data_IF_631959959674
#
_entry.id   IF_631959959674
#
_cell.length_a   1.000
_cell.length_b   1.000
_cell.length_c   1.000
_cell.angle_alpha   90.00
_cell.angle_beta   90.00
_cell.angle_gamma   90.00
#
_symmetry.space_group_name_H-M   'P 1'
#
loop_
_entity.id
_entity.type
_entity.pdbx_description
1 polymer ?
#
# COMPACT_ATOMS: atom_id res chain seq x y z
N UNK A 1 -68.19 -20.72 33.24
CA UNK A 1 -67.67 -19.44 33.11
C UNK A 1 -66.29 -20.19 32.52
N UNK A 2 -65.62 -20.20 31.86
CA UNK A 2 -64.05 -19.85 31.17
C UNK A 2 -63.79 -19.11 30.27
N UNK A 3 -62.59 -18.70 30.70
CA UNK A 3 -61.86 -17.01 30.30
C UNK A 3 -60.90 -17.48 29.37
N UNK A 4 -61.36 -17.14 28.02
CA UNK A 4 -60.31 -17.44 27.01
C UNK A 4 -59.22 -16.01 27.29
N UNK A 5 -57.91 -16.71 26.98
CA UNK A 5 -56.74 -15.62 27.50
C UNK A 5 -56.23 -15.78 25.94
N UNK A 6 -56.27 -14.44 25.56
CA UNK A 6 -55.63 -14.01 24.04
C UNK A 6 -54.16 -13.73 24.63
N UNK A 7 -53.63 -14.73 23.72
CA UNK A 7 -51.98 -14.73 23.71
C UNK A 7 -51.75 -13.60 22.60
N UNK A 8 -51.72 -12.84 23.08
CA UNK A 8 -50.58 -11.45 22.42
C UNK A 8 -49.05 -11.93 21.96
N UNK A 9 -49.12 -11.94 20.43
CA UNK A 9 -47.99 -12.46 19.95
C UNK A 9 -47.41 -11.09 19.80
N UNK A 10 -46.25 -10.81 21.15
CA UNK A 10 -45.42 -9.86 21.12
C UNK A 10 -43.93 -10.78 19.67
N UNK A 11 -44.01 -9.47 18.37
CA UNK A 11 -43.03 -9.35 17.76
C UNK A 11 -42.50 -8.49 18.17
N UNK A 12 -41.40 -9.08 18.97
CA UNK A 12 -40.09 -8.52 18.86
C UNK A 12 -39.29 -8.23 17.99
N UNK A 13 -39.24 -7.27 17.42
CA UNK A 13 -38.02 -6.81 16.14
C UNK A 13 -37.24 -7.43 16.51
N UNK A 14 -36.36 -8.63 15.28
CA UNK A 14 -35.09 -8.59 14.61
C UNK A 14 -34.47 -7.61 14.85
N UNK A 15 -33.59 -7.49 15.93
CA UNK A 15 -32.60 -6.47 15.75
C UNK A 15 -31.69 -7.08 14.91
N UNK A 16 -31.50 -6.45 13.64
CA UNK A 16 -30.53 -6.68 12.83
C UNK A 16 -29.39 -6.53 13.05
N UNK A 17 -28.60 -7.50 13.53
CA UNK A 17 -26.75 -7.07 13.94
C UNK A 17 -26.16 -6.36 12.80
N UNK A 18 -25.19 -5.71 13.57
CA UNK A 18 -24.23 -4.67 12.99
C UNK A 18 -23.44 -6.01 11.59
N UNK A 19 -23.38 -5.18 10.78
CA UNK A 19 -23.03 -5.29 9.12
C UNK A 19 -21.45 -5.19 9.19
N UNK A 20 -20.83 -6.66 8.85
CA UNK A 20 -19.43 -6.55 8.91
C UNK A 20 -19.11 -6.41 7.41
N UNK A 21 -17.73 -5.28 7.27
CA UNK A 21 -17.59 -5.23 6.19
C UNK A 21 -16.22 -5.61 5.69
N UNK A 22 -15.55 -5.47 4.87
CA UNK A 22 -14.27 -5.51 4.69
C UNK A 22 -13.81 -5.07 3.36
N UNK A 23 -13.05 -3.85 3.62
CA UNK A 23 -12.40 -3.34 2.34
C UNK A 23 -10.84 -4.31 2.17
N UNK A 24 -10.25 -4.39 1.12
CA UNK A 24 -9.08 -5.01 0.27
C UNK A 24 -8.64 -3.96 -0.57
N UNK A 25 -7.53 -3.66 -0.31
CA UNK A 25 -6.15 -2.99 -1.59
C UNK A 25 -5.49 -3.67 -1.58
N UNK A 26 -5.42 -4.51 -2.92
CA UNK A 26 -3.93 -4.84 -2.92
C UNK A 26 -3.26 -3.91 -4.67
N UNK A 27 -2.03 -4.49 -4.89
CA UNK A 27 -1.85 -3.63 -5.49
C UNK A 27 0.25 -3.57 -5.94
N UNK A 28 0.76 -3.21 -6.32
CA UNK A 28 2.30 -2.80 -6.62
C UNK A 28 2.51 -1.45 -6.81
N UNK A 29 3.82 -0.98 -6.08
CA UNK A 29 4.79 -0.01 -6.60
C UNK A 29 6.25 -0.46 -6.85
N UNK A 30 6.40 0.43 -7.83
CA UNK A 30 8.11 0.04 -8.46
C UNK A 30 9.04 1.25 -7.77
N UNK A 31 10.08 0.55 -7.34
CA UNK A 31 10.92 1.33 -6.79
C UNK A 31 11.97 1.50 -7.59
N UNK A 32 12.36 2.53 -8.29
CA UNK A 32 13.00 2.93 -9.53
C UNK A 32 13.92 3.77 -9.19
N UNK A 33 15.24 3.44 -9.89
CA UNK A 33 17.00 4.29 -9.67
C UNK A 33 17.00 4.57 -11.52
N UNK A 34 16.70 5.88 -12.15
CA UNK A 34 16.72 5.97 -13.46
C UNK A 34 15.57 7.00 -13.96
N UNK A 35 15.37 6.79 -15.03
CA UNK A 35 14.04 7.30 -16.30
C UNK A 35 13.51 6.30 -16.71
N UNK A 36 12.36 6.74 -17.61
CA UNK A 36 11.61 5.81 -18.71
C UNK A 36 12.37 5.17 -19.49
N UNK A 37 14.00 5.87 -19.59
CA UNK A 37 14.74 5.24 -20.60
C UNK A 37 16.08 4.57 -20.10
N UNK A 38 16.51 4.72 -19.28
CA UNK A 38 17.34 4.11 -18.47
C UNK A 38 17.34 4.09 -16.77
N UNK A 39 16.96 2.72 -16.73
CA UNK A 39 16.44 2.43 -14.95
C UNK A 39 17.05 1.15 -14.67
N UNK A 40 17.10 0.53 -13.71
CA UNK A 40 16.84 -0.56 -12.31
C UNK A 40 16.11 -0.38 -11.35
N UNK A 41 15.07 -1.28 -11.32
CA UNK A 41 14.35 -1.17 -9.72
C UNK A 41 13.67 -2.63 -9.74
N UNK A 42 13.06 -2.51 -8.72
CA UNK A 42 12.29 -3.71 -8.23
C UNK A 42 10.38 -2.94 -8.15
N UNK A 43 9.40 -4.42 -8.60
CA UNK A 43 8.09 -3.90 -8.42
C UNK A 43 7.80 -4.24 -7.20
N UNK A 44 7.13 -3.85 -5.89
CA UNK A 44 6.87 -4.45 -4.82
C UNK A 44 5.57 -4.88 -4.52
N UNK A 45 5.03 -5.85 -4.87
CA UNK A 45 3.23 -5.79 -4.37
C UNK A 45 3.18 -5.78 -2.78
N UNK A 46 2.16 -5.44 -2.90
CA UNK A 46 1.24 -5.29 -1.48
C UNK A 46 0.04 -5.48 -1.05
N UNK A 47 -0.62 -5.60 0.19
CA UNK A 47 -2.04 -5.50 0.45
C UNK A 47 -2.16 -4.72 1.83
N UNK A 48 -3.42 -3.78 2.08
CA UNK A 48 -4.12 -3.62 3.26
C UNK A 48 -5.45 -4.29 3.47
N UNK A 49 -5.83 -4.10 4.35
CA UNK A 49 -6.96 -4.66 4.45
C UNK A 49 -7.93 -4.15 5.78
N UNK A 50 -8.47 -3.70 5.59
CA UNK A 50 -9.28 -2.86 6.59
C UNK A 50 -10.93 -3.69 6.71
N UNK A 51 -11.02 -3.94 7.95
CA UNK A 51 -12.17 -4.25 8.52
C UNK A 51 -12.98 -3.67 9.38
N UNK A 52 -14.26 -3.41 9.12
CA UNK A 52 -15.04 -2.46 9.89
C UNK A 52 -16.76 -3.30 10.06
N UNK A 53 -17.37 -2.32 11.10
CA UNK A 53 -18.59 -2.73 11.43
C UNK A 53 -19.57 -1.57 11.02
N UNK A 54 -20.98 -1.78 10.56
CA UNK A 54 -21.72 -0.12 10.31
C UNK A 54 -22.81 -0.76 10.86
N UNK A 55 -23.59 -0.40 12.18
CA UNK A 55 -25.51 -0.52 12.41
C UNK A 55 -26.37 0.66 11.93
N UNK A 56 -26.87 0.53 10.62
CA UNK A 56 -27.56 1.34 10.34
C UNK A 56 -26.66 2.35 9.70
N UNK A 57 -27.32 3.61 10.20
CA UNK A 57 -25.77 4.89 9.72
C UNK A 57 -24.84 5.36 10.82
N UNK A 58 -24.67 3.92 11.74
CA UNK A 58 -23.30 4.56 13.03
C UNK A 58 -22.51 3.32 12.27
N UNK A 59 -21.28 3.86 12.23
CA UNK A 59 -19.53 3.07 12.25
C UNK A 59 -19.16 3.14 13.64
N UNK A 60 -18.97 1.67 13.71
CA UNK A 60 -18.83 1.25 15.34
C UNK A 60 -17.14 1.01 15.57
N UNK A 61 -16.37 0.55 14.51
CA UNK A 61 -15.29 -0.22 14.93
C UNK A 61 -14.61 -0.29 13.44
N UNK A 62 -13.07 0.11 13.09
CA UNK A 62 -12.70 -0.27 12.05
C UNK A 62 -11.02 -0.39 12.25
N UNK A 63 -10.39 -1.71 11.77
CA UNK A 63 -9.14 -1.43 11.65
C UNK A 63 -8.57 -1.94 10.32
N UNK A 64 -7.80 -1.69 10.38
CA UNK A 64 -6.52 -2.03 9.10
C UNK A 64 -5.30 -2.88 9.29
N UNK A 65 -5.03 -3.40 8.72
CA UNK A 65 -3.18 -4.70 8.65
C UNK A 65 -3.08 -4.08 6.98
N UNK A 66 -1.53 -3.90 6.80
CA UNK A 66 -0.72 -3.98 6.15
C UNK A 66 0.30 -4.76 5.58
N UNK A 67 1.11 -5.35 4.50
CA UNK A 67 2.18 -6.17 4.40
C UNK A 67 2.34 -5.83 3.20
N UNK A 68 3.47 -6.00 2.99
CA UNK A 68 3.91 -6.09 1.46
C UNK A 68 4.12 -7.66 1.51
N UNK A 69 3.83 -8.49 0.00
CA UNK A 69 3.88 -9.51 -0.23
C UNK A 69 5.15 -9.82 -0.64
N UNK A 70 5.86 -10.81 -0.47
CA UNK A 70 7.31 -11.22 -0.28
C UNK A 70 7.53 -12.08 -1.77
N UNK A 71 7.13 -11.21 -3.09
CA UNK A 71 7.29 -11.69 -4.62
C UNK A 71 7.71 -10.29 -5.46
N UNK A 72 8.54 -10.16 -4.95
CA UNK A 72 9.57 -8.94 -5.68
C UNK A 72 9.99 -9.39 -6.99
N UNK A 73 9.00 -8.38 -8.07
CA UNK A 73 9.55 -8.41 -9.62
C UNK A 73 10.51 -7.04 -9.58
N UNK A 74 11.79 -7.99 -10.19
CA UNK A 74 13.42 -7.23 -10.68
C UNK A 74 12.81 -6.80 -11.68
N UNK A 75 12.77 -5.74 -12.51
CA UNK A 75 12.90 -5.03 -13.74
C UNK A 75 14.17 -4.38 -13.99
N UNK A 76 13.96 -4.26 -15.82
CA UNK A 76 15.51 -3.30 -16.33
C UNK A 76 14.87 -2.60 -17.76
N UNK A 77 15.06 -1.19 -17.71
CA UNK A 77 14.85 -0.68 -18.93
C UNK A 77 16.35 0.04 -19.69
N UNK A 78 16.85 -0.26 -20.47
CA UNK A 78 16.19 -1.59 -21.38
C UNK A 78 16.31 -2.72 -20.87
N UNK A 79 15.43 -3.86 -21.22
CA UNK A 79 15.36 -5.42 -20.50
C UNK A 79 16.64 -6.32 -20.57
N UNK A 80 17.00 -6.56 -19.47
CA UNK A 80 18.22 -7.33 -19.23
C UNK A 80 19.34 -6.29 -19.00
N UNK A 81 19.96 -5.14 -19.16
CA UNK A 81 20.56 -3.96 -18.51
C UNK A 81 21.00 -3.85 -17.54
N UNK A 82 20.20 -3.92 -16.31
CA UNK A 82 20.26 -3.99 -14.80
C UNK A 82 19.88 -5.45 -14.01
N UNK A 83 20.53 -5.67 -13.10
CA UNK A 83 20.56 -7.30 -12.57
C UNK A 83 19.85 -6.17 -11.08
N UNK A 84 18.67 -6.47 -10.84
CA UNK A 84 18.28 -6.00 -9.34
C UNK A 84 17.66 -6.77 -8.23
N UNK A 85 18.07 -6.49 -6.57
CA UNK A 85 17.79 -7.58 -5.86
C UNK A 85 17.84 -6.66 -4.84
N UNK A 86 16.92 -7.46 -3.73
CA UNK A 86 16.56 -6.84 -2.55
C UNK A 86 17.68 -7.13 -1.30
N UNK A 87 18.10 -6.37 -0.74
CA UNK A 87 19.36 -6.20 0.26
C UNK A 87 18.98 -5.80 1.66
N UNK A 88 19.55 -6.82 2.46
CA UNK A 88 19.32 -6.01 3.77
C UNK A 88 19.90 -4.35 3.98
N UNK A 89 19.33 -3.69 4.95
CA UNK A 89 19.41 -2.46 4.71
C UNK A 89 18.71 -1.49 6.21
N UNK A 90 18.64 -0.18 6.29
CA UNK A 90 18.44 0.35 7.29
C UNK A 90 17.69 1.86 5.92
N UNK A 91 17.47 2.88 7.15
CA UNK A 91 16.77 3.73 6.51
C UNK A 91 16.83 4.88 7.64
N UNK A 92 17.09 6.07 7.12
CA UNK A 92 16.81 7.37 8.54
C UNK A 92 15.62 7.65 8.58
N UNK A 93 14.78 7.71 9.58
CA UNK A 93 13.20 8.75 8.94
C UNK A 93 13.61 10.38 9.80
N UNK A 94 12.68 10.88 9.75
CA UNK A 94 12.32 12.28 9.94
C UNK A 94 13.16 12.87 11.42
N UNK A 95 13.15 12.04 12.32
CA UNK A 95 13.14 12.06 13.36
C UNK A 95 14.90 11.24 14.12
N UNK A 96 15.29 10.88 12.82
CA UNK A 96 16.72 10.40 12.87
C UNK A 96 17.07 9.21 13.78
N UNK A 97 15.54 8.26 13.28
CA UNK A 97 15.50 7.45 13.79
C UNK A 97 16.02 6.43 12.54
N UNK A 98 16.62 5.37 13.19
CA UNK A 98 17.13 4.26 12.23
C UNK A 98 16.42 3.02 12.44
N UNK A 99 16.14 2.79 11.14
CA UNK A 99 14.89 1.77 10.63
C UNK A 99 15.48 0.36 9.78
N UNK A 100 15.37 -0.79 10.28
CA UNK A 100 15.78 -1.66 9.43
C UNK A 100 14.63 -2.10 8.18
N UNK A 101 15.10 -2.12 7.05
CA UNK A 101 14.36 -2.93 5.56
C UNK A 101 14.58 -4.00 5.38
N UNK A 102 13.12 -4.79 4.65
CA UNK A 102 12.13 -4.44 4.53
C UNK A 102 11.52 -3.66 5.88
N UNK A 103 10.08 -2.89 5.38
CA UNK A 103 9.50 -2.26 7.06
C UNK A 103 8.25 -1.95 6.17
N UNK A 104 7.33 -2.04 6.96
CA UNK A 104 6.02 -1.83 6.46
C UNK A 104 5.80 -0.64 8.34
N UNK A 105 5.79 0.47 8.11
CA UNK A 105 5.75 1.24 9.27
C UNK A 105 4.53 0.73 10.45
N UNK A 106 3.11 0.49 9.78
CA UNK A 106 2.27 0.09 10.40
C UNK A 106 1.91 -0.98 9.96
N UNK A 107 1.93 -2.33 10.78
CA UNK A 107 1.49 -3.18 10.12
C UNK A 107 0.01 -3.36 10.68
N UNK A 108 -0.37 -3.03 11.67
CA UNK A 108 -2.10 -3.08 11.86
C UNK A 108 -2.12 -1.74 12.24
N UNK A 109 -3.38 -0.78 12.52
CA UNK A 109 -4.07 0.26 12.64
C UNK A 109 -5.54 0.52 12.94
N UNK A 110 -5.57 1.54 13.83
CA UNK A 110 -7.01 1.50 13.93
C UNK A 110 -7.53 2.49 12.73
N UNK A 111 -8.91 1.99 12.55
CA UNK A 111 -9.69 2.84 11.77
C UNK A 111 -10.80 3.69 11.73
N UNK A 112 -10.88 5.00 11.88
CA UNK A 112 -12.78 5.63 12.40
C UNK A 112 -12.94 5.74 10.77
N UNK A 113 -14.66 6.20 11.08
CA UNK A 113 -15.36 6.30 9.70
C UNK A 113 -16.52 6.55 10.56
N UNK A 114 -17.57 7.12 9.03
CA UNK A 114 -18.75 8.31 9.42
C UNK A 114 -19.71 7.15 7.87
N UNK A 115 -20.82 6.93 8.32
CA UNK A 115 -21.59 6.57 7.52
C UNK A 115 -22.87 7.71 7.30
N UNK A 116 -22.78 7.49 5.75
CA UNK A 116 -23.87 8.97 5.30
C UNK A 116 -24.55 8.20 3.98
N UNK A 117 -25.66 8.66 3.84
CA UNK A 117 -26.34 8.23 2.65
C UNK A 117 -25.59 7.29 1.49
N UNK A 118 -25.71 5.83 2.39
CA UNK A 118 -25.18 4.44 2.04
C UNK A 118 -23.63 4.32 1.28
N UNK A 119 -22.82 5.36 2.01
CA UNK A 119 -21.57 5.71 1.99
C UNK A 119 -20.79 5.75 3.07
N UNK A 120 -19.58 5.08 3.47
CA UNK A 120 -18.64 4.87 4.27
C UNK A 120 -17.25 5.95 4.04
N UNK A 121 -17.36 6.69 4.67
CA UNK A 121 -15.63 7.46 4.87
C UNK A 121 -14.94 6.60 5.81
N UNK A 122 -13.69 6.03 5.09
CA UNK A 122 -12.99 5.51 6.00
C UNK A 122 -11.85 6.34 6.73
N UNK A 123 -11.46 6.72 7.88
CA UNK A 123 -10.12 7.60 8.13
C UNK A 123 -9.03 6.82 8.91
N UNK A 124 -8.44 6.35 8.26
CA UNK A 124 -7.14 5.12 9.06
C UNK A 124 -6.22 6.62 9.93
N UNK A 125 -6.40 6.02 10.96
CA UNK A 125 -5.19 6.88 11.96
C UNK A 125 -3.99 6.70 11.84
N UNK A 126 -3.40 7.62 10.85
CA UNK A 126 -2.05 8.08 10.54
C UNK A 126 -1.94 9.43 11.37
N UNK A 127 -0.66 9.62 11.65
CA UNK A 127 0.18 10.74 12.01
C UNK A 127 0.89 11.27 10.40
N UNK A 128 1.14 12.12 10.34
CA UNK A 128 2.49 12.42 8.95
C UNK A 128 3.22 11.70 9.79
N UNK A 129 4.17 11.28 8.79
CA UNK A 129 3.94 11.05 7.05
C UNK A 129 2.66 9.65 6.96
N UNK A 130 2.06 9.43 7.31
CA UNK A 130 1.21 8.31 7.03
C UNK A 130 1.75 6.85 7.17
N UNK A 131 0.97 5.77 6.63
CA UNK A 131 1.55 4.48 6.67
C UNK A 131 2.58 4.57 5.41
N UNK A 132 3.58 3.25 5.45
CA UNK A 132 5.06 3.11 4.28
C UNK A 132 5.29 1.85 3.96
N UNK A 133 5.69 1.43 2.86
CA UNK A 133 7.20 0.33 3.05
C UNK A 133 8.15 1.09 2.55
N UNK A 134 9.38 0.48 3.56
CA UNK A 134 10.43 1.08 2.84
C UNK A 134 11.59 0.02 2.94
N UNK A 135 12.33 -0.07 1.55
CA UNK A 135 13.24 -1.12 1.41
C UNK A 135 14.26 -1.15 0.82
N UNK A 136 15.43 -1.23 0.57
CA UNK A 136 16.98 -1.26 0.47
C UNK A 136 17.09 -2.32 -0.52
N UNK A 137 17.53 -1.72 -2.04
CA UNK A 137 17.78 -2.70 -3.26
C UNK A 137 18.70 -2.65 -3.81
N UNK A 138 19.69 -3.37 -4.57
CA UNK A 138 20.90 -3.18 -5.70
C UNK A 138 20.17 -3.39 -6.62
N UNK A 139 20.57 -2.50 -7.47
CA UNK A 139 20.88 -2.78 -8.75
C UNK A 139 22.26 -2.47 -9.32
N UNK A 140 22.86 -3.73 -10.11
CA UNK A 140 23.93 -3.65 -11.07
C UNK A 140 23.81 -3.69 -12.59
N UNK A 141 25.20 -3.74 -12.94
CA UNK A 141 25.14 -3.64 -14.42
C UNK A 141 26.60 -3.90 -14.30
N UNK A 142 26.95 -4.71 -15.29
CA UNK A 142 28.31 -4.73 -16.60
C UNK A 142 28.38 -4.35 -17.78
N UNK A 143 27.09 -3.51 -18.24
CA UNK A 143 27.38 -3.12 -19.44
C UNK A 143 27.83 -2.03 -20.15
N UNK A 144 28.37 -2.11 -20.73
CA UNK A 144 29.39 -1.23 -21.30
C UNK A 144 28.79 0.15 -22.37
N UNK A 145 27.48 -0.35 -22.89
CA UNK A 145 26.53 0.70 -22.96
C UNK A 145 25.44 1.61 -22.06
N UNK A 146 25.26 1.27 -21.09
CA UNK A 146 24.93 1.58 -19.55
C UNK A 146 25.78 2.92 -19.27
N UNK A 147 26.93 2.95 -19.60
CA UNK A 147 28.22 4.10 -19.00
C UNK A 147 27.25 5.53 -18.76
N UNK A 148 25.99 5.92 -18.75
CA UNK A 148 25.28 7.27 -18.54
C UNK A 148 24.44 6.98 -17.63
N UNK A 149 24.16 5.74 -16.74
CA UNK A 149 22.82 5.56 -15.77
C UNK A 149 23.21 6.24 -14.86
N UNK A 150 24.21 5.92 -13.92
CA UNK A 150 24.07 7.05 -12.78
C UNK A 150 24.11 8.88 -13.21
N UNK A 151 24.39 9.48 -13.62
CA UNK A 151 24.36 10.89 -14.17
C UNK A 151 22.89 10.86 -15.04
N UNK A 152 22.03 9.71 -15.17
CA UNK A 152 20.90 10.06 -15.53
C UNK A 152 19.55 9.99 -14.61
N UNK A 153 20.18 8.90 -13.77
CA UNK A 153 19.70 8.51 -12.29
C UNK A 153 19.69 9.75 -11.44
N UNK A 154 20.54 9.96 -11.25
CA UNK A 154 20.76 11.39 -10.09
C UNK A 154 20.14 12.44 -10.77
N UNK A 155 19.93 12.69 -12.06
CA UNK A 155 19.25 13.91 -12.52
C UNK A 155 17.67 13.79 -12.05
N UNK A 156 17.23 12.47 -12.02
CA UNK A 156 15.68 11.84 -11.97
C UNK A 156 15.43 12.27 -10.82
N UNK A 157 16.28 11.74 -9.80
CA UNK A 157 16.46 12.06 -8.50
C UNK A 157 16.04 13.83 -8.10
N UNK A 158 16.86 14.71 -8.78
CA UNK A 158 16.69 16.14 -8.24
C UNK A 158 15.29 16.77 -8.92
N UNK A 159 14.58 16.12 -10.12
CA UNK A 159 13.57 16.98 -10.83
C UNK A 159 12.36 16.14 -10.03
N UNK A 160 12.20 15.14 -9.33
CA UNK A 160 11.30 14.69 -9.04
C UNK A 160 10.87 14.53 -7.49
N UNK A 161 11.67 15.40 -6.58
CA UNK A 161 12.07 15.60 -5.29
C UNK A 161 11.72 13.65 -4.50
N UNK A 162 12.50 12.92 -4.99
CA UNK A 162 12.10 11.88 -4.31
C UNK A 162 12.98 11.73 -3.43
N UNK A 163 12.93 11.49 -2.16
CA UNK A 163 13.76 10.96 -0.78
C UNK A 163 14.42 9.51 -0.90
N UNK A 164 15.25 9.27 -2.12
CA UNK A 164 16.19 7.97 -2.15
C UNK A 164 17.64 8.24 -1.46
N UNK A 165 17.91 7.56 -0.38
CA UNK A 165 19.57 7.36 -0.05
C UNK A 165 20.11 6.52 -1.06
N UNK A 166 21.29 6.83 -1.68
CA UNK A 166 21.73 5.78 -2.48
C UNK A 166 23.57 6.45 -2.13
N UNK A 167 24.40 4.67 -2.58
CA UNK A 167 25.54 4.67 -2.53
C UNK A 167 26.06 4.08 -3.86
N UNK A 168 26.89 4.42 -4.31
CA UNK A 168 27.08 3.88 -5.84
C UNK A 168 28.95 3.27 -5.46
N UNK A 169 29.29 2.20 -6.32
CA UNK A 169 30.28 1.89 -6.64
C UNK A 169 30.24 1.57 -7.61
N UNK A 170 32.16 1.98 -8.16
CA UNK A 170 32.23 1.53 -9.97
C UNK A 170 33.59 0.95 -9.80
N UNK A 171 33.67 -0.16 -10.77
CA UNK A 171 34.83 -0.83 -10.93
C UNK A 171 35.17 -1.10 -12.39
N UNK A 172 35.84 -0.20 -13.41
CA UNK A 172 35.97 -0.35 -14.48
C UNK A 172 34.13 0.17 -15.06
N UNK A 173 33.89 -1.32 -16.27
CA UNK A 173 32.96 -0.81 -16.67
C UNK A 173 31.53 -1.21 -15.73
N UNK A 174 31.72 -2.35 -14.33
CA UNK A 174 30.87 -2.36 -13.73
C UNK A 174 30.05 -1.43 -12.59
N UNK A 175 28.78 -1.09 -12.94
CA UNK A 175 28.33 -0.15 -11.98
C UNK A 175 27.18 -0.94 -10.84
N UNK A 176 27.66 -0.04 -9.52
CA UNK A 176 26.45 -0.66 -8.68
C UNK A 176 25.98 0.59 -8.15
N UNK A 177 24.25 0.43 -7.68
CA UNK A 177 23.94 1.11 -6.78
C UNK A 177 23.03 0.89 -5.88
N UNK A 178 23.26 0.85 -4.82
CA UNK A 178 21.99 0.93 -3.63
C UNK A 178 21.45 1.96 -2.77
N UNK A 179 20.09 1.35 -3.22
CA UNK A 179 18.84 2.51 -3.30
C UNK A 179 17.98 2.34 -2.09
N UNK A 180 18.24 3.50 -0.85
CA UNK A 180 17.09 3.17 0.39
C UNK A 180 15.96 4.42 0.15
N UNK A 181 15.13 3.22 -0.29
CA UNK A 181 13.66 4.43 -0.40
C UNK A 181 12.21 3.93 0.26
N UNK A 182 11.36 5.10 0.50
CA UNK A 182 10.32 4.97 1.20
C UNK A 182 9.30 5.00 0.62
N UNK A 183 8.11 4.24 0.51
CA UNK A 183 6.55 4.97 -0.13
C UNK A 183 5.78 4.51 0.34
N UNK A 184 4.57 6.01 0.06
CA UNK A 184 3.61 5.41 0.86
C UNK A 184 2.55 4.23 0.44
N UNK A 185 1.66 3.82 1.64
CA UNK A 185 0.95 2.72 1.47
C UNK A 185 -0.50 3.17 1.11
N UNK A 186 -1.48 3.55 0.29
CA UNK A 186 -2.55 3.04 0.50
C UNK A 186 -3.43 2.64 1.72
N UNK A 187 -4.42 3.11 1.84
CA UNK A 187 -4.78 5.21 2.38
C UNK A 187 -3.87 5.55 2.71
N UNK A 188 -3.40 6.70 1.61
CA UNK A 188 -2.78 7.88 2.30
C UNK A 188 -3.80 8.64 3.34
N UNK A 189 -4.41 8.99 2.56
CA UNK A 189 -5.82 10.08 3.22
C UNK A 189 -7.44 9.55 3.30
N UNK A 190 -8.25 9.83 3.39
CA UNK A 190 -9.52 9.85 3.48
C UNK A 190 -10.19 8.70 2.52
N UNK A 191 -10.73 8.09 2.72
CA UNK A 191 -11.70 7.35 1.57
C UNK A 191 -13.11 7.21 1.99
N UNK A 192 -13.39 7.93 0.67
CA UNK A 192 -15.30 7.49 0.94
C UNK A 192 -15.60 6.87 -0.40
N UNK A 193 -16.33 6.08 0.45
CA UNK A 193 -17.13 4.69 -0.45
C UNK A 193 -18.22 4.21 -0.52
N UNK A 194 -18.95 3.45 -1.88
CA UNK A 194 -20.57 3.26 -1.57
C UNK A 194 -20.45 1.73 -0.62
N UNK A 195 -21.32 1.66 0.27
CA UNK A 195 -21.52 0.23 1.05
C UNK A 195 -21.90 -0.42 0.23
N UNK A 196 -21.29 -1.13 -0.87
CA UNK A 196 -21.97 -1.81 -1.78
C UNK A 196 -21.19 -3.18 -1.76
N UNK A 197 -21.85 -4.35 -1.72
CA UNK A 197 -21.32 -5.98 -1.52
C UNK A 197 -20.58 -5.99 -2.93
N UNK A 198 -19.56 -6.37 -3.17
CA UNK A 198 -18.60 -6.05 -4.65
C UNK A 198 -18.67 -5.18 -5.01
N UNK A 199 -18.30 -4.16 -4.52
CA UNK A 199 -17.62 -3.17 -4.88
C UNK A 199 -16.48 -2.92 -5.17
N UNK A 200 -16.02 -2.65 -6.16
CA UNK A 200 -14.41 -2.81 -6.81
C UNK A 200 -14.35 -1.19 -7.44
N UNK A 201 -12.96 -0.65 -7.18
CA UNK A 201 -12.46 0.23 -8.25
C UNK A 201 -10.97 -0.33 -8.05
N UNK A 202 -10.66 0.72 -9.65
CA UNK A 202 -8.78 0.21 -10.16
C UNK A 202 -8.41 1.55 -10.29
N UNK A 203 -7.29 2.06 -9.98
CA UNK A 203 -6.33 2.63 -9.80
C UNK A 203 -5.15 2.75 -10.78
N UNK A 204 -4.84 3.50 -11.94
CA UNK A 204 -3.65 3.32 -12.36
C UNK A 204 -3.29 1.98 -13.41
N UNK A 205 -2.81 1.72 -14.28
CA UNK A 205 -2.74 0.42 -14.82
C UNK A 205 -1.64 -0.87 -14.53
N UNK A 206 -2.25 -1.97 -15.36
CA UNK A 206 -1.69 -2.89 -14.37
C UNK A 206 0.06 -3.18 -14.51
N UNK A 207 0.20 -2.45 -15.40
CA UNK A 207 2.01 -2.08 -15.85
C UNK A 207 2.51 -0.74 -15.59
N UNK A 208 2.08 -0.21 -15.07
CA UNK A 208 2.43 1.37 -14.81
C UNK A 208 2.58 1.33 -13.63
N UNK A 209 3.95 2.02 -13.00
CA UNK A 209 5.01 2.14 -11.98
C UNK A 209 4.06 1.61 -10.07
N UNK A 210 2.56 2.71 -10.37
CA UNK A 210 1.78 2.21 -9.59
C UNK A 210 0.42 1.60 -9.95
N UNK A 211 0.06 0.71 -9.16
CA UNK A 211 -1.20 0.15 -9.31
C UNK A 211 -2.21 -0.54 -7.99
N UNK A 212 -3.18 -0.04 -8.24
CA UNK A 212 -4.07 -0.07 -6.99
C UNK A 212 -5.63 -0.92 -7.27
N UNK A 213 -5.65 -1.55 -7.02
CA UNK A 213 -7.03 -2.44 -6.75
C UNK A 213 -8.02 -2.23 -5.16
N UNK A 214 -8.62 -2.12 -5.08
CA UNK A 214 -10.49 -1.53 -4.01
C UNK A 214 -10.96 -2.72 -4.44
N UNK A 215 -11.36 -3.39 -3.33
CA UNK A 215 -13.00 -4.26 -3.31
C UNK A 215 -13.11 -4.05 -1.64
N UNK A 216 -14.53 -3.86 -1.69
CA UNK A 216 -15.38 -3.78 -0.63
C UNK A 216 -16.50 -5.03 -0.76
N UNK A 217 -16.40 -6.10 0.51
CA UNK A 217 -16.94 -6.85 0.51
C UNK A 217 -18.07 -7.08 2.10
N UNK A 218 -19.45 -7.48 1.82
CA UNK A 218 -20.02 -7.79 3.26
C UNK A 218 -19.38 -9.08 3.57
N UNK A 219 -19.16 -9.22 4.83
CA UNK A 219 -19.20 -10.28 5.36
C UNK A 219 -20.20 -10.84 5.88
N UNK A 220 -20.12 -12.27 5.90
CA UNK A 220 -21.35 -12.80 6.94
C UNK A 220 -20.59 -13.40 7.62
N UNK A 221 -20.25 -13.03 8.75
CA UNK A 221 -20.04 -13.57 10.18
C UNK A 221 -20.38 -14.58 10.94
#
# INVERSE_FOLDING_TARGET
MKRACLLGLLLLPLVAGADAWRLTLTGHQSFVFGDDRLAGGLRVPWEVVIDFRVDGSEFLLGHGRARWIDRLEAFSVPAGWFDCHRVPGTYLDSNLVLHETPRVRLAAFPVAGAVDDGRVRLLPDFSTPGNYIALTYECETGNPTATNWLPFAERGKQILGKRQDIEVRQDGDHQWVRVREVMSLPPEEMLELPLEDGWTFVRGAKDAPRHVVYRLTRRTD
#
